data_IF_155096199912
#
_entry.id   IF_155096199912
#
_cell.length_a   1.000
_cell.length_b   1.000
_cell.length_c   1.000
_cell.angle_alpha   90.00
_cell.angle_beta   90.00
_cell.angle_gamma   90.00
#
_symmetry.space_group_name_H-M   'P 1'
#
loop_
_entity.id
_entity.type
_entity.pdbx_description
1 polymer ?
#
# COMPACT_ATOMS: atom_id res chain seq x y z
N UNK A 1 -5.45 2.46 -23.10
CA UNK A 1 -4.99 3.53 -22.74
C UNK A 1 -3.78 4.16 -23.37
N UNK A 2 -3.85 5.82 -24.09
CA UNK A 2 -2.74 6.43 -24.29
C UNK A 2 -1.70 6.61 -22.80
N UNK A 3 -0.41 6.24 -23.33
CA UNK A 3 0.65 6.33 -22.24
C UNK A 3 0.00 7.35 -20.71
N UNK A 4 0.18 8.73 -21.26
CA UNK A 4 -0.26 10.02 -20.13
C UNK A 4 -1.86 9.20 -19.86
N UNK A 5 -2.35 9.00 -20.52
CA UNK A 5 -3.88 8.74 -19.64
C UNK A 5 -4.04 7.51 -18.43
N UNK A 6 -2.77 6.62 -18.78
CA UNK A 6 -2.25 5.51 -17.96
C UNK A 6 -1.52 6.01 -16.70
N UNK A 7 -0.84 7.23 -16.90
CA UNK A 7 0.07 7.80 -15.51
C UNK A 7 -0.64 8.83 -15.02
N UNK A 8 -1.67 9.25 -15.48
CA UNK A 8 -2.82 10.05 -14.70
C UNK A 8 -3.41 9.14 -13.94
N UNK A 9 -4.29 7.86 -14.43
CA UNK A 9 -4.93 6.67 -14.02
C UNK A 9 -4.16 6.02 -12.77
N UNK A 10 -3.02 6.13 -13.05
CA UNK A 10 -2.02 5.38 -12.38
C UNK A 10 -1.89 6.28 -11.27
N UNK A 11 -2.03 7.60 -11.01
CA UNK A 11 -1.80 8.75 -10.06
C UNK A 11 -2.66 9.02 -9.45
N UNK A 12 -3.66 9.02 -10.08
CA UNK A 12 -5.15 8.99 -8.73
C UNK A 12 -5.62 7.57 -8.40
N UNK A 13 -5.46 6.44 -8.77
CA UNK A 13 -5.40 5.05 -7.88
C UNK A 13 -4.12 5.39 -6.92
N UNK A 14 -2.72 5.50 -6.52
CA UNK A 14 -1.92 5.97 -5.96
C UNK A 14 -2.28 7.01 -5.13
N UNK A 15 -3.36 8.37 -5.23
CA UNK A 15 -4.24 8.56 -4.01
C UNK A 15 -5.02 8.43 -3.11
N UNK A 16 -5.75 7.42 -3.89
CA UNK A 16 -6.94 6.27 -3.27
C UNK A 16 -6.28 5.43 -2.14
N UNK A 17 -5.47 4.51 -2.83
CA UNK A 17 -4.29 3.47 -2.15
C UNK A 17 -3.52 4.17 -0.67
N UNK A 18 -3.00 5.20 -1.12
CA UNK A 18 -2.46 6.15 0.03
C UNK A 18 -3.38 6.57 0.99
N UNK A 19 -4.29 7.07 0.35
CA UNK A 19 -5.46 7.25 1.11
C UNK A 19 -6.32 5.75 2.34
N UNK A 20 -6.19 5.05 1.86
CA UNK A 20 -6.67 3.54 2.11
C UNK A 20 -5.54 2.58 3.05
N UNK A 21 -4.63 3.12 2.35
CA UNK A 21 -3.03 2.85 3.60
C UNK A 21 -2.95 3.77 5.11
N UNK A 22 -3.31 4.62 4.89
CA UNK A 22 -3.29 5.77 6.42
C UNK A 22 -4.44 5.09 7.34
N UNK A 23 -5.50 5.28 6.48
CA UNK A 23 -6.45 4.47 7.18
C UNK A 23 -6.52 3.35 8.03
N UNK A 24 -6.04 2.28 6.87
CA UNK A 24 -5.60 0.73 7.86
C UNK A 24 -4.59 1.30 9.10
N UNK A 25 -3.77 1.71 8.34
CA UNK A 25 -2.80 1.79 9.45
C UNK A 25 -3.35 2.73 11.09
N UNK A 26 -3.89 3.39 10.60
CA UNK A 26 -4.58 4.37 11.84
C UNK A 26 -5.81 3.54 12.64
N UNK A 27 -6.44 2.76 12.09
CA UNK A 27 -7.00 1.48 12.67
C UNK A 27 -6.40 0.50 13.15
N UNK A 28 -5.50 -0.01 12.95
CA UNK A 28 -4.86 -1.21 13.55
C UNK A 28 -3.58 -0.42 14.77
N UNK A 29 -3.96 0.85 14.64
CA UNK A 29 -2.56 1.80 15.44
C UNK A 29 -3.70 1.50 16.89
N UNK A 30 -5.20 2.14 16.32
CA UNK A 30 -6.15 2.07 17.42
C UNK A 30 -6.72 0.60 18.17
N UNK A 31 -5.87 -0.24 17.81
CA UNK A 31 -6.51 -2.01 17.95
C UNK A 31 -7.64 -1.71 17.64
N UNK A 32 -8.74 -1.35 16.78
CA UNK A 32 -9.98 -1.79 16.01
C UNK A 32 -10.01 -2.62 15.43
N UNK A 33 -8.98 -2.92 14.84
CA UNK A 33 -8.95 -4.04 13.75
C UNK A 33 -8.51 -5.36 14.51
N UNK A 34 -9.28 -6.66 14.27
CA UNK A 34 -9.25 -7.74 14.82
C UNK A 34 -9.03 -7.24 16.58
N UNK A 35 -9.98 -7.03 17.46
CA UNK A 35 -9.57 -6.67 18.91
C UNK A 35 -9.97 -7.69 19.58
N UNK A 36 -10.68 -8.95 18.73
CA UNK A 36 -10.87 -10.19 19.58
C UNK A 36 -9.35 -10.92 19.85
N UNK A 37 -8.58 -10.96 18.91
CA UNK A 37 -7.19 -11.50 19.14
C UNK A 37 -6.22 -10.35 19.39
N UNK A 38 -6.36 -9.29 20.30
CA UNK A 38 -5.36 -8.47 20.67
C UNK A 38 -4.95 -8.92 21.96
N UNK A 39 -4.00 -9.64 21.81
CA UNK A 39 -3.03 -10.46 22.89
C UNK A 39 -2.18 -9.49 23.74
N UNK A 40 -2.23 -9.72 24.90
CA UNK A 40 -1.21 -8.50 25.91
C UNK A 40 -0.33 -9.20 25.34
N UNK A 41 -0.13 -10.24 25.47
CA UNK A 41 1.23 -11.52 25.26
C UNK A 41 2.15 -11.34 23.73
N UNK A 42 1.63 -10.42 23.49
CA UNK A 42 2.62 -10.77 22.06
C UNK A 42 1.92 -9.52 21.23
N UNK A 43 1.84 -7.73 21.84
CA UNK A 43 1.23 -6.96 21.24
C UNK A 43 2.11 -6.59 19.90
N UNK A 44 2.82 -6.56 19.85
CA UNK A 44 4.06 -6.48 18.49
C UNK A 44 3.58 -7.46 17.49
N UNK A 45 3.14 -8.51 17.67
CA UNK A 45 3.33 -9.67 16.64
C UNK A 45 1.39 -9.28 16.29
N UNK A 46 0.65 -8.94 17.08
CA UNK A 46 -0.50 -8.85 16.84
C UNK A 46 -0.44 -7.21 15.62
N UNK A 47 -0.24 -6.26 16.46
CA UNK A 47 -0.15 -5.04 15.65
C UNK A 47 0.51 -5.20 14.21
N UNK A 48 1.43 -6.26 13.58
CA UNK A 48 1.95 -6.06 12.35
C UNK A 48 0.76 -7.27 11.69
N UNK A 49 0.09 -8.33 12.09
CA UNK A 49 -0.50 -8.95 11.69
C UNK A 49 -1.91 -7.79 11.43
N UNK A 50 -2.73 -7.25 12.03
CA UNK A 50 -3.21 -5.79 12.01
C UNK A 50 -3.11 -5.13 11.05
N UNK A 51 -1.58 -4.84 10.73
CA UNK A 51 -1.25 -3.89 9.94
C UNK A 51 -1.80 -5.05 8.73
N UNK A 52 -1.05 -5.97 8.04
CA UNK A 52 -0.78 -6.83 6.99
C UNK A 52 -2.09 -6.82 6.54
N UNK A 53 -3.38 -7.55 7.34
CA UNK A 53 -4.37 -7.72 6.96
C UNK A 53 -5.37 -6.23 6.64
N UNK A 54 -4.73 -4.84 7.13
CA UNK A 54 -5.75 -3.51 6.58
C UNK A 54 -5.17 -3.35 5.50
N UNK A 55 -3.59 -3.39 5.64
CA UNK A 55 -2.87 -3.00 4.21
C UNK A 55 -3.23 -3.75 2.58
N UNK A 56 -3.55 -5.12 3.33
CA UNK A 56 -4.12 -6.07 2.44
C UNK A 56 -5.29 -5.76 1.94
N UNK A 57 -5.92 -5.46 2.75
CA UNK A 57 -7.54 -4.88 2.39
C UNK A 57 -7.48 -3.69 1.73
N UNK A 58 -6.53 -3.01 2.29
CA UNK A 58 -6.56 -1.29 1.42
C UNK A 58 -5.83 -1.65 0.26
N UNK A 59 -4.86 -2.85 -0.68
CA UNK A 59 -4.28 -3.25 -1.37
C UNK A 59 -5.36 -3.61 -2.72
N UNK A 60 -6.26 -4.21 -2.56
CA UNK A 60 -7.75 -5.30 -3.00
C UNK A 60 -8.08 -4.58 -3.77
N UNK A 61 -8.67 -3.06 -3.36
CA UNK A 61 -9.49 -2.31 -3.98
C UNK A 61 -8.57 -1.61 -4.93
N UNK A 62 -7.47 -0.88 -5.14
CA UNK A 62 -6.74 -0.35 -6.43
C UNK A 62 -6.11 -1.26 -7.00
N UNK A 63 -5.75 -2.63 -6.94
CA UNK A 63 -5.57 -3.82 -7.86
C UNK A 63 -6.54 -4.44 -8.21
N UNK A 64 -7.46 -4.28 -8.47
CA UNK A 64 -8.72 -4.97 -8.49
C UNK A 64 -9.08 -3.80 -10.11
N UNK A 65 -9.17 -2.65 -9.45
CA UNK A 65 -9.42 -1.19 -10.46
C UNK A 65 -8.18 -1.20 -11.53
N UNK A 66 -7.06 -1.43 -11.20
CA UNK A 66 -6.03 -1.60 -12.55
C UNK A 66 -6.24 -2.66 -13.52
N UNK A 67 -6.99 -3.74 -13.07
CA UNK A 67 -6.66 -4.72 -13.40
C UNK A 67 -8.08 -4.93 -14.90
N UNK A 68 -9.30 -4.42 -14.07
CA UNK A 68 -9.95 -3.81 -14.66
C UNK A 68 -10.44 -3.37 -15.65
N UNK A 69 -9.84 -2.06 -15.30
CA UNK A 69 -9.52 -0.97 -16.48
C UNK A 69 -8.15 -0.82 -17.27
N UNK A 70 -7.18 -1.61 -16.79
CA UNK A 70 -5.73 -1.84 -17.70
C UNK A 70 -4.90 -3.05 -17.48
N UNK A 71 -6.13 -3.88 -18.16
CA UNK A 71 -5.47 -5.20 -18.40
C UNK A 71 -4.16 -5.51 -19.19
N UNK A 72 -3.78 -4.90 -20.10
CA UNK A 72 -2.85 -5.17 -21.02
C UNK A 72 -1.66 -4.57 -20.36
N UNK A 73 -1.77 -3.23 -19.17
CA UNK A 73 -0.23 -2.30 -18.54
C UNK A 73 -0.49 -2.65 -17.33
N UNK A 74 -1.27 -3.50 -16.76
CA UNK A 74 -1.35 -3.59 -15.63
C UNK A 74 -0.03 -4.18 -14.21
N UNK A 75 1.07 -4.28 -14.81
CA UNK A 75 2.68 -4.05 -14.40
C UNK A 75 2.77 -2.45 -14.06
N UNK A 76 2.82 -2.11 -15.22
CA UNK A 76 3.46 -0.34 -15.31
C UNK A 76 2.72 0.33 -14.47
N UNK A 77 0.95 0.00 -14.71
CA UNK A 77 -0.12 1.02 -13.79
C UNK A 77 0.27 0.61 -12.16
N UNK A 78 0.66 -0.52 -11.94
CA UNK A 78 0.91 -1.31 -10.30
C UNK A 78 2.11 -0.44 -10.00
N UNK A 79 3.00 -0.66 -10.47
CA UNK A 79 4.42 0.28 -10.25
C UNK A 79 4.38 1.61 -10.09
N UNK A 80 3.77 2.34 -11.72
CA UNK A 80 3.85 3.87 -10.82
C UNK A 80 2.90 4.27 -9.96
N UNK A 81 1.91 3.08 -9.44
CA UNK A 81 0.86 3.25 -8.13
C UNK A 81 1.52 3.43 -6.73
N UNK A 82 2.31 2.06 -6.85
CA UNK A 82 3.24 2.10 -5.52
C UNK A 82 4.45 3.01 -5.58
N UNK A 83 5.34 3.40 -6.42
CA UNK A 83 5.83 4.44 -6.23
C UNK A 83 5.38 5.76 -6.00
N UNK A 84 4.69 6.05 -6.96
CA UNK A 84 3.93 7.48 -6.10
C UNK A 84 2.91 6.91 -5.06
N UNK A 85 2.76 5.91 -4.65
CA UNK A 85 1.89 5.62 -2.81
C UNK A 85 3.02 6.07 -1.67
N UNK A 86 4.46 5.10 -2.12
CA UNK A 86 5.79 5.18 -1.26
C UNK A 86 6.28 6.92 -1.18
N UNK A 87 5.86 7.95 -2.63
CA UNK A 87 6.21 9.09 -2.41
C UNK A 87 5.51 9.61 -1.46
N UNK A 88 4.13 9.40 -1.70
CA UNK A 88 2.93 10.46 -0.88
C UNK A 88 3.28 9.79 0.76
N UNK A 89 3.78 9.09 1.21
CA UNK A 89 3.50 8.32 2.19
C UNK A 89 5.19 8.81 3.29
N UNK A 90 6.27 8.88 2.23
CA UNK A 90 7.53 9.89 3.06
C UNK A 90 7.42 11.60 3.13
N UNK A 91 5.88 11.55 2.43
CA UNK A 91 5.33 13.38 2.37
C UNK A 91 4.13 13.46 3.56
N UNK A 92 3.89 12.48 4.22
CA UNK A 92 2.76 12.51 5.99
C UNK A 92 2.73 13.81 6.39
N UNK A 93 3.66 14.30 6.72
CA UNK A 93 4.00 15.66 7.17
C UNK A 93 4.94 16.86 6.43
N UNK A 94 4.71 17.00 5.42
CA UNK A 94 5.05 17.62 4.42
C UNK A 94 4.21 18.25 3.20
N UNK A 95 4.92 18.94 2.49
CA UNK A 95 4.31 19.58 1.21
C UNK A 95 4.21 18.11 0.21
N UNK A 96 2.28 17.48 -0.40
CA UNK A 96 2.28 16.59 -1.06
C UNK A 96 3.32 16.84 -2.05
N UNK A 97 3.72 15.64 -3.08
CA UNK A 97 4.40 15.92 -4.40
C UNK A 97 5.93 16.47 -4.26
N UNK A 98 6.37 16.65 -2.80
CA UNK A 98 7.85 16.91 -2.55
C UNK A 98 8.77 15.92 -3.22
N UNK A 99 9.98 16.11 -3.89
CA UNK A 99 10.85 15.14 -4.66
C UNK A 99 11.37 14.47 -3.69
N UNK A 100 11.84 14.62 -2.29
CA UNK A 100 12.52 14.44 -1.33
C UNK A 100 11.65 13.20 -1.02
N UNK A 101 10.34 13.30 -1.11
CA UNK A 101 9.36 12.14 -0.40
C UNK A 101 9.75 10.56 -0.33
N UNK A 102 9.95 10.13 -1.86
CA UNK A 102 10.50 8.82 -1.89
C UNK A 102 11.72 8.54 -0.74
N UNK A 103 12.94 9.62 -1.03
CA UNK A 103 14.24 8.95 -0.25
C UNK A 103 13.49 9.42 1.92
N UNK A 104 13.01 10.33 1.84
CA UNK A 104 12.21 10.23 3.30
C UNK A 104 11.38 8.72 3.68
N UNK A 105 11.10 8.31 2.71
CA UNK A 105 10.06 7.37 2.79
C UNK A 105 10.91 5.80 3.06
N UNK A 106 11.72 5.95 1.70
CA UNK A 106 13.07 4.85 1.96
C UNK A 106 13.70 4.78 3.13
N UNK A 107 14.51 6.38 3.76
CA UNK A 107 15.38 6.29 5.10
C UNK A 107 14.48 5.98 6.07
N UNK A 108 13.45 6.45 6.34
CA UNK A 108 12.56 6.59 7.68
C UNK A 108 11.75 4.92 8.26
N UNK A 109 11.77 4.34 6.90
CA UNK A 109 11.12 3.17 6.94
C UNK A 109 12.04 1.92 6.79
N UNK A 110 12.57 1.65 5.93
CA UNK A 110 13.63 0.59 5.32
C UNK A 110 14.52 0.63 6.51
N UNK A 111 15.31 2.14 6.22
CA UNK A 111 16.98 1.91 6.67
C UNK A 111 17.01 1.81 8.27
N UNK A 112 16.10 2.96 8.82
CA UNK A 112 16.24 3.72 9.91
C UNK A 112 14.88 3.18 10.58
N UNK A 113 13.70 2.86 10.36
CA UNK A 113 12.91 2.08 10.39
C UNK A 113 12.67 1.02 11.44
N UNK A 114 11.90 0.64 12.50
CA UNK A 114 11.69 -0.12 13.08
C UNK A 114 11.48 -1.37 12.68
N UNK A 115 10.92 -2.36 13.28
CA UNK A 115 10.47 -3.87 12.61
C UNK A 115 8.61 -3.33 12.22
N UNK A 116 8.21 -2.10 12.90
CA UNK A 116 7.14 -2.28 12.12
C UNK A 116 6.99 -1.10 11.14
N UNK A 117 7.87 0.17 11.13
CA UNK A 117 8.47 0.40 9.58
C UNK A 117 8.50 -0.35 8.49
N UNK A 118 9.34 -1.06 8.89
CA UNK A 118 10.13 -1.98 8.05
C UNK A 118 9.03 -2.42 7.57
N UNK A 119 8.04 -3.27 8.20
CA UNK A 119 7.18 -4.52 8.01
C UNK A 119 5.82 -3.12 6.74
N UNK A 120 5.74 -2.39 7.58
CA UNK A 120 4.90 -1.46 6.56
C UNK A 120 5.91 -1.60 5.37
N UNK A 121 6.83 -0.68 4.86
CA UNK A 121 7.32 -0.36 3.85
C UNK A 121 7.20 -1.55 2.68
N UNK A 122 7.08 -2.84 3.18
CA UNK A 122 6.93 -4.06 2.32
C UNK A 122 5.71 -4.41 2.36
N UNK A 123 4.75 -4.18 3.11
CA UNK A 123 3.15 -4.55 3.02
C UNK A 123 2.76 -3.02 2.08
N UNK A 124 3.01 -2.17 1.70
CA UNK A 124 3.08 -1.03 0.71
C UNK A 124 3.45 -1.51 -0.32
N UNK A 125 4.83 -2.00 -0.17
CA UNK A 125 5.20 -2.71 -2.26
C UNK A 125 4.53 -3.63 -2.39
N UNK A 126 4.42 -4.82 -1.36
CA UNK A 126 4.12 -6.43 -1.97
C UNK A 126 2.50 -6.75 -1.80
N UNK A 127 1.96 -6.35 -1.12
CA UNK A 127 0.45 -6.63 -1.17
C UNK A 127 0.22 -6.18 -2.50
N UNK A 128 0.05 -5.27 -3.11
CA UNK A 128 -0.73 -4.65 -4.47
C UNK A 128 -0.68 -6.26 -5.56
N UNK A 129 1.42 -6.33 -5.52
CA UNK A 129 1.84 -7.44 -6.72
C UNK A 129 1.17 -8.88 -5.78
N UNK A 130 0.74 -9.43 -4.75
CA UNK A 130 0.13 -10.47 -4.77
C UNK A 130 -0.79 -10.55 -5.13
N UNK A 131 -2.04 -9.39 -4.29
CA UNK A 131 -3.70 -9.41 -5.00
C UNK A 131 -3.43 -9.17 -7.19
N UNK A 132 -2.65 -8.97 -7.23
CA UNK A 132 -2.21 -8.79 -8.76
C UNK A 132 -2.05 -10.22 -9.24
N UNK A 133 -1.23 -10.77 -8.91
CA UNK A 133 -0.98 -12.14 -9.08
C UNK A 133 -1.88 -13.02 -9.06
N UNK A 134 -3.01 -12.96 -7.42
CA UNK A 134 -3.83 -13.51 -7.47
C UNK A 134 -4.95 -13.71 -8.46
N UNK A 135 -5.78 -12.59 -8.75
CA UNK A 135 -6.50 -12.33 -9.44
C UNK A 135 -5.98 -12.85 -10.81
N UNK A 136 -4.92 -12.68 -11.38
CA UNK A 136 -4.49 -13.76 -12.58
C UNK A 136 -4.63 -15.12 -12.56
N UNK A 137 -4.29 -15.50 -11.41
CA UNK A 137 -4.95 -16.86 -11.33
C UNK A 137 -6.04 -17.43 -11.24
N UNK A 138 -6.75 -16.99 -10.74
CA UNK A 138 -8.73 -16.40 -10.72
C UNK A 138 -9.09 -16.88 -12.05
N UNK A 139 -8.93 -15.56 -12.72
CA UNK A 139 -9.28 -15.69 -14.20
C UNK A 139 -9.11 -17.05 -14.99
N UNK A 140 -7.98 -18.16 -14.76
CA UNK A 140 -7.94 -19.05 -15.47
C UNK A 140 -8.41 -20.04 -15.22
N UNK A 141 -8.83 -20.27 -14.04
CA UNK A 141 -9.72 -20.73 -13.72
C UNK A 141 -11.15 -21.26 -14.43
#
# INVERSE_FOLDING_TARGET
>A
MNFIKLVLFSLCISIGYYALTIIAIGQSAAGNLLWWFNSSQYPTAMHLAQNFISIGLAAFIPTFVVRSYEPARQWIAITIMIVATMFLHGNIHYMPWDPMGIVRFINNTLFYGDIGAKAMFFYILLLPILWLLMFKRMVRI
#
